data_IF_502194098684
#
_entry.id   IF_502194098684
#
_cell.length_a   1.000
_cell.length_b   1.000
_cell.length_c   1.000
_cell.angle_alpha   90.00
_cell.angle_beta   90.00
_cell.angle_gamma   90.00
#
_symmetry.space_group_name_H-M   'P 1'
#
loop_
_entity.id
_entity.type
_entity.pdbx_description
1 polymer ?
#
# COMPACT_ATOMS: atom_id res chain seq x y z
N UNK A 1 -1.14 1.85 -4.92
CA UNK A 1 -0.62 2.03 -6.32
C UNK A 1 0.84 1.23 -6.19
N UNK A 2 1.00 0.38 -6.70
CA UNK A 2 1.93 -0.23 -7.06
C UNK A 2 2.71 -0.05 -8.40
N UNK A 3 3.77 0.60 -8.78
CA UNK A 3 4.03 0.27 -10.10
C UNK A 3 5.98 -0.51 -10.25
N UNK A 4 6.28 -1.53 -10.84
CA UNK A 4 7.38 -2.08 -10.70
C UNK A 4 7.97 -1.32 -11.38
N UNK A 5 9.72 -1.46 -11.18
CA UNK A 5 10.71 -0.84 -11.97
C UNK A 5 10.80 -1.34 -13.21
N UNK A 6 10.77 -0.62 -14.07
CA UNK A 6 11.82 -1.42 -15.73
C UNK A 6 12.51 0.00 -16.26
N UNK A 7 13.77 -0.58 -16.53
CA UNK A 7 14.19 -2.07 -16.85
C UNK A 7 14.16 -2.56 -15.61
N UNK A 8 14.63 -3.55 -14.98
CA UNK A 8 14.98 -4.41 -13.97
C UNK A 8 16.11 -4.05 -13.53
N UNK A 9 16.84 -3.39 -14.21
CA UNK A 9 18.55 -2.68 -13.35
C UNK A 9 18.15 -1.31 -12.93
N UNK A 10 16.80 -0.59 -13.56
CA UNK A 10 16.67 1.02 -12.60
C UNK A 10 15.59 0.60 -11.39
N UNK A 11 15.84 1.55 -10.30
CA UNK A 11 15.40 2.15 -9.14
C UNK A 11 14.25 2.50 -8.96
N UNK A 12 13.18 2.43 -10.41
CA UNK A 12 12.52 3.84 -10.88
C UNK A 12 10.59 3.20 -10.66
N UNK A 13 10.96 2.44 -9.50
CA UNK A 13 9.12 1.68 -9.04
C UNK A 13 8.97 2.54 -7.83
N UNK A 14 7.34 2.59 -8.09
CA UNK A 14 6.93 3.56 -7.13
C UNK A 14 5.84 3.20 -6.17
N UNK A 15 5.43 3.75 -5.19
CA UNK A 15 4.43 3.07 -4.44
C UNK A 15 3.80 4.62 -3.84
N UNK A 16 2.11 4.03 -3.85
CA UNK A 16 1.44 5.54 -3.85
C UNK A 16 0.15 4.83 -2.48
N UNK A 17 -0.26 5.69 -1.35
CA UNK A 17 -1.51 5.25 -0.73
C UNK A 17 -2.19 6.25 -0.81
N UNK A 18 -3.51 6.44 -0.43
CA UNK A 18 -4.59 6.92 -0.61
C UNK A 18 -5.61 6.23 0.55
N UNK A 19 -5.68 7.50 1.04
CA UNK A 19 -6.84 7.39 2.42
C UNK A 19 -8.24 8.40 1.86
N UNK A 20 -9.03 7.91 2.27
CA UNK A 20 -10.64 9.16 2.22
C UNK A 20 -10.52 9.78 0.35
N UNK A 21 -9.86 9.34 0.19
CA UNK A 21 -9.39 9.81 -1.53
C UNK A 21 -8.25 10.51 -1.31
N UNK A 22 -7.06 11.03 -0.36
CA UNK A 22 -6.58 12.34 -0.18
C UNK A 22 -5.19 10.85 -0.44
N UNK A 23 -4.24 11.38 -1.08
CA UNK A 23 -3.26 10.59 -1.21
C UNK A 23 -1.58 11.01 -0.41
N UNK A 24 -1.93 10.58 0.71
CA UNK A 24 -1.16 10.40 1.69
C UNK A 24 0.21 9.99 1.43
N UNK A 25 0.79 9.52 0.84
CA UNK A 25 2.07 8.60 0.55
C UNK A 25 2.01 8.64 -1.52
N UNK A 26 3.28 9.53 -1.93
CA UNK A 26 3.97 9.05 -3.26
C UNK A 26 5.22 8.87 -3.10
N UNK A 27 5.53 7.91 -3.24
CA UNK A 27 7.05 7.70 -3.37
C UNK A 27 7.96 7.25 -4.40
N UNK A 28 9.02 7.57 -5.51
CA UNK A 28 9.31 7.28 -6.66
C UNK A 28 10.56 7.85 -6.65
N UNK A 29 11.26 7.48 -7.55
CA UNK A 29 12.64 8.07 -8.10
C UNK A 29 12.60 9.54 -8.58
N UNK A 30 13.20 10.17 -7.23
CA UNK A 30 13.48 11.40 -7.39
C UNK A 30 12.31 12.31 -6.18
N UNK A 31 12.13 11.44 -5.56
CA UNK A 31 10.57 11.93 -4.76
C UNK A 31 10.28 10.97 -3.82
N UNK A 32 9.47 11.79 -2.44
CA UNK A 32 9.73 13.01 -2.06
C UNK A 32 11.03 13.38 -1.80
N UNK A 33 10.85 13.87 -0.86
CA UNK A 33 12.64 14.53 -0.46
C UNK A 33 12.28 13.98 1.11
N UNK A 34 13.81 13.50 1.13
CA UNK A 34 13.77 12.65 2.98
C UNK A 34 15.02 12.61 3.59
N UNK A 35 15.05 11.45 4.33
CA UNK A 35 16.58 11.28 4.68
C UNK A 35 16.15 9.56 5.35
N UNK A 36 17.39 9.06 5.21
CA UNK A 36 16.86 7.33 6.06
C UNK A 36 18.05 7.26 7.49
N UNK A 37 16.75 6.69 8.18
CA UNK A 37 17.26 6.43 9.58
C UNK A 37 16.88 5.40 10.31
N UNK A 38 18.20 4.34 10.79
CA UNK A 38 17.74 2.84 10.76
C UNK A 38 16.89 2.12 9.52
N UNK A 39 16.72 2.20 8.91
CA UNK A 39 15.90 1.54 7.85
C UNK A 39 14.40 2.43 7.58
N UNK A 40 14.34 3.91 8.02
CA UNK A 40 13.14 4.27 7.84
C UNK A 40 13.28 5.18 6.80
N UNK A 41 12.66 5.29 5.68
CA UNK A 41 12.61 6.94 5.09
C UNK A 41 11.88 7.67 5.52
N UNK A 42 12.35 8.63 6.34
CA UNK A 42 11.07 9.94 6.63
C UNK A 42 11.21 10.85 5.52
N UNK A 43 10.01 11.35 5.40
CA UNK A 43 9.77 12.63 4.11
C UNK A 43 10.67 13.60 4.98
N UNK A 44 11.20 14.78 3.90
CA UNK A 44 11.47 15.82 4.54
C UNK A 44 11.79 16.67 3.46
N UNK A 45 11.10 17.79 3.19
CA UNK A 45 11.49 18.67 1.86
C UNK A 45 12.94 19.39 1.89
N UNK A 46 13.43 19.32 3.22
CA UNK A 46 15.02 19.86 3.35
C UNK A 46 15.74 18.74 3.10
N UNK A 47 15.79 17.28 2.83
CA UNK A 47 16.61 16.47 2.69
C UNK A 47 16.84 16.10 0.83
N UNK A 48 17.22 14.85 0.68
CA UNK A 48 17.50 14.42 -0.33
C UNK A 48 16.52 13.83 -1.58
N UNK A 49 16.27 13.80 -2.39
CA UNK A 49 15.03 12.99 -3.32
C UNK A 49 15.46 11.65 -3.05
N UNK A 50 13.78 11.04 -2.66
CA UNK A 50 14.22 9.77 -2.71
C UNK A 50 14.79 8.54 -3.95
N UNK A 51 15.77 7.62 -3.49
CA UNK A 51 16.37 7.19 -4.75
C UNK A 51 15.60 6.27 -5.89
N UNK A 52 14.49 6.31 -5.07
CA UNK A 52 13.53 4.90 -5.79
C UNK A 52 13.69 3.65 -5.80
N UNK A 53 12.60 2.61 -5.96
CA UNK A 53 12.42 1.32 -5.67
C UNK A 53 13.05 0.43 -6.52
N UNK A 54 13.46 -0.69 -6.24
CA UNK A 54 13.95 -1.33 -7.01
C UNK A 54 13.05 -2.76 -6.55
N UNK A 55 11.60 -2.94 -6.98
CA UNK A 55 10.91 -4.01 -6.62
C UNK A 55 11.46 -5.55 -6.82
N UNK A 56 11.80 -6.00 -8.18
CA UNK A 56 12.07 -6.91 -9.19
C UNK A 56 13.74 -6.75 -10.16
N UNK A 57 14.55 -7.64 -9.97
CA UNK A 57 15.98 -7.74 -10.99
C UNK A 57 15.46 -8.52 -11.96
N UNK A 58 14.60 -9.52 -11.52
CA UNK A 58 13.87 -10.23 -13.21
C UNK A 58 12.79 -9.89 -13.55
N UNK A 59 12.57 -9.64 -14.97
CA UNK A 59 11.48 -9.46 -15.80
C UNK A 59 10.06 -10.57 -15.39
N UNK A 60 10.88 -11.50 -15.32
CA UNK A 60 9.27 -12.64 -14.90
C UNK A 60 8.76 -12.67 -13.48
N UNK A 61 9.17 -11.62 -12.92
CA UNK A 61 8.57 -11.50 -11.25
C UNK A 61 8.06 -10.50 -11.26
N UNK A 62 6.24 -10.48 -11.21
CA UNK A 62 5.56 -9.70 -11.54
C UNK A 62 4.86 -9.38 -10.18
N UNK A 63 3.42 -8.70 -10.35
CA UNK A 63 2.70 -8.57 -9.02
C UNK A 63 1.70 -9.60 -8.96
N UNK A 64 1.65 -11.00 -8.25
CA UNK A 64 1.17 -11.84 -8.23
C UNK A 64 0.09 -12.29 -6.83
N UNK A 65 0.34 -11.52 -5.90
CA UNK A 65 -0.58 -11.66 -4.42
C UNK A 65 -1.11 -10.06 -3.85
N UNK A 66 -2.23 -10.70 -3.48
CA UNK A 66 -2.14 -9.29 -2.29
C UNK A 66 -3.24 -10.10 -0.88
N UNK A 67 -2.29 -9.62 -0.15
CA UNK A 67 -2.74 -10.40 1.35
C UNK A 67 -2.90 -8.76 2.31
N UNK A 68 -4.26 -9.56 2.64
CA UNK A 68 -5.54 -9.10 3.65
C UNK A 68 -4.81 -9.50 4.84
N UNK A 69 -3.61 -8.96 5.42
CA UNK A 69 -3.17 -9.58 7.15
C UNK A 69 -3.75 -7.72 7.94
N UNK A 70 -3.81 -8.43 8.70
CA UNK A 70 -3.84 -7.41 10.14
C UNK A 70 -3.43 -8.40 11.47
N UNK A 71 -2.28 -7.60 12.06
CA UNK A 71 -1.64 -8.42 13.55
C UNK A 71 -1.46 -7.16 14.47
N UNK A 72 -2.26 -7.39 15.87
CA UNK A 72 -2.28 -6.29 16.61
C UNK A 72 -1.70 -6.82 18.08
N UNK A 73 -0.57 -7.01 18.60
CA UNK A 73 0.17 -7.39 19.38
C UNK A 73 -0.01 -6.84 20.95
N UNK A 74 -0.34 -5.29 21.07
CA UNK A 74 -0.27 -4.74 21.58
C UNK A 74 -1.68 -4.06 21.99
N UNK A 75 -2.75 -4.88 22.35
CA UNK A 75 -4.14 -4.75 22.38
C UNK A 75 -4.31 -4.47 24.33
N UNK A 76 -4.93 -3.90 24.46
CA UNK A 76 -5.27 -3.74 25.71
C UNK A 76 -6.15 -5.10 26.70
N UNK A 77 -5.37 -5.25 27.88
CA UNK A 77 -6.57 -6.23 28.38
C UNK A 77 -7.96 -5.74 28.30
N UNK A 78 -8.84 -7.41 27.86
CA UNK A 78 -9.86 -7.26 27.67
C UNK A 78 -10.88 -6.05 26.12
N UNK A 79 -9.51 -5.78 25.58
CA UNK A 79 -10.37 -5.81 23.85
C UNK A 79 -10.22 -7.22 23.09
N UNK A 80 -11.38 -7.04 22.62
CA UNK A 80 -11.53 -7.65 21.56
C UNK A 80 -12.04 -6.63 20.22
N UNK A 81 -10.86 -7.96 19.44
CA UNK A 81 -10.21 -6.73 17.91
C UNK A 81 -11.54 -7.26 17.08
N UNK A 82 -11.96 -6.38 15.91
CA UNK A 82 -12.91 -6.99 15.39
C UNK A 82 -12.42 -5.88 13.84
N UNK A 83 -11.44 -6.58 12.80
CA UNK A 83 -11.21 -6.02 11.53
C UNK A 83 -12.15 -6.65 10.15
N UNK A 84 -12.89 -5.80 9.58
CA UNK A 84 -14.17 -6.15 8.65
C UNK A 84 -13.23 -5.50 7.24
N UNK A 85 -12.90 -6.32 6.01
CA UNK A 85 -12.78 -5.79 5.31
C UNK A 85 -14.09 -5.49 4.06
N UNK A 86 -13.85 -4.92 2.96
CA UNK A 86 -15.23 -4.65 2.76
C UNK A 86 -15.10 -4.01 1.28
N UNK A 87 -15.63 -4.35 -0.05
CA UNK A 87 -15.20 -3.63 -1.14
C UNK A 87 -14.03 -3.62 -1.56
N UNK A 88 -12.94 -4.70 -1.83
CA UNK A 88 -11.36 -5.04 -2.48
C UNK A 88 -11.74 -5.32 -3.08
N UNK A 89 -11.05 -4.13 -4.23
CA UNK A 89 -11.00 -4.47 -5.95
C UNK A 89 -9.39 -3.91 -5.99
N UNK A 90 -8.89 -4.51 -7.00
CA UNK A 90 -7.92 -5.26 -7.70
C UNK A 90 -7.70 -4.08 -9.25
N UNK A 91 -7.33 -2.85 -9.62
CA UNK A 91 -7.41 -2.54 -10.54
C UNK A 91 -5.70 -2.27 -11.13
N UNK A 92 -6.07 -1.99 -12.84
CA UNK A 92 -4.76 -1.65 -12.97
C UNK A 92 -4.44 0.01 -13.62
N UNK A 93 -5.21 0.99 -12.78
CA UNK A 93 -5.21 2.28 -12.42
C UNK A 93 -6.14 2.64 -11.17
N UNK A 94 -5.79 4.06 -10.45
CA UNK A 94 -6.55 4.68 -9.52
C UNK A 94 -7.73 4.41 -9.47
N UNK A 95 -9.20 3.91 -8.89
CA UNK A 95 -10.02 3.70 -8.85
C UNK A 95 -11.39 4.56 -8.27
N UNK A 96 -10.52 5.00 -6.80
CA UNK A 96 -11.31 6.47 -6.02
C UNK A 96 -11.97 5.70 -5.59
N UNK A 97 -12.33 6.62 -4.39
CA UNK A 97 -13.81 6.28 -3.13
C UNK A 97 -14.64 6.01 -4.12
N UNK A 98 -15.72 5.10 -3.63
CA UNK A 98 -17.14 4.74 -3.79
C UNK A 98 -17.60 6.31 -3.43
N UNK A 99 -18.90 6.02 -4.34
CA UNK A 99 -19.95 7.69 -3.72
C UNK A 99 -20.73 7.09 -2.56
N UNK A 100 -21.09 8.06 -2.16
CA UNK A 100 -21.90 7.95 -0.79
C UNK A 100 -23.31 7.30 -1.03
N UNK A 101 -23.84 6.76 -2.38
CA UNK A 101 -24.85 6.69 -2.45
C UNK A 101 -24.94 4.65 -2.63
N UNK A 102 -23.32 3.91 -2.44
CA UNK A 102 -23.43 2.51 -1.98
C UNK A 102 -23.92 2.30 -1.03
N UNK A 103 -25.40 0.80 -1.30
CA UNK A 103 -25.12 0.18 -0.21
C UNK A 103 -24.36 -0.81 0.13
N UNK A 104 -24.28 -0.70 1.38
CA UNK A 104 -23.05 -1.66 1.65
C UNK A 104 -23.41 -3.25 1.45
N UNK A 105 -22.88 -4.28 1.03
CA UNK A 105 -22.95 -5.52 0.41
C UNK A 105 -23.06 -6.53 1.32
N UNK A 106 -24.12 -7.45 0.75
CA UNK A 106 -24.18 -8.25 2.56
C UNK A 106 -23.23 -8.95 2.84
N UNK A 107 -23.11 -9.00 3.86
CA UNK A 107 -21.94 -9.67 4.39
C UNK A 107 -21.47 -11.09 4.24
N UNK A 108 -20.39 -11.20 3.75
CA UNK A 108 -20.31 -12.63 3.38
C UNK A 108 -19.96 -13.62 4.18
N UNK A 109 -20.56 -14.59 3.62
CA UNK A 109 -21.04 -16.15 4.42
C UNK A 109 -20.04 -17.31 4.42
N UNK A 110 -19.50 -17.85 4.99
CA UNK A 110 -18.74 -18.84 5.07
C UNK A 110 -16.72 -18.67 5.40
N UNK A 111 -16.84 -17.46 5.75
CA UNK A 111 -15.78 -17.34 5.95
C UNK A 111 -14.32 -18.32 6.97
N UNK A 112 -13.76 -18.96 6.38
CA UNK A 112 -12.69 -19.52 6.71
C UNK A 112 -11.46 -19.34 8.02
N UNK A 113 -11.91 -18.55 8.38
CA UNK A 113 -10.62 -17.59 9.45
C UNK A 113 -9.55 -19.36 10.13
N UNK A 114 -8.99 -19.70 9.32
CA UNK A 114 -8.23 -20.36 10.44
C UNK A 114 -6.86 -19.93 10.73
#
# INVERSE_FOLDING_TARGET
>A
MVKLNNPVTSSNGEHAIWLDGVKVSHVGQGFPNGYWSGGIFTQDPRGSPFEGFRWRSDSNLQLNWIWLQNYSPDDPAGFAQDMHFDHVVVAKSYIGCLTSDSTPPAAPTGLNVR
#
